data_IF_530564949385
#
_entry.id   IF_530564949385
#
_cell.length_a   1.000
_cell.length_b   1.000
_cell.length_c   1.000
_cell.angle_alpha   90.00
_cell.angle_beta   90.00
_cell.angle_gamma   90.00
#
_symmetry.space_group_name_H-M   'P 1'
#
loop_
_entity.id
_entity.type
_entity.pdbx_description
1 polymer ?
#
# COMPACT_ATOMS: atom_id res chain seq x y z
N UNK A 1 3.93 -16.11 26.72
CA UNK A 1 3.34 -15.71 27.57
C UNK A 1 3.49 -14.36 27.95
N UNK A 2 2.70 -12.89 27.80
CA UNK A 2 2.93 -12.07 28.15
C UNK A 2 2.74 -11.90 29.96
N UNK A 3 4.20 -11.91 30.83
CA UNK A 3 4.31 -11.71 32.17
C UNK A 3 3.40 -10.61 32.75
N UNK A 4 3.33 -9.44 31.76
CA UNK A 4 2.54 -8.42 32.73
C UNK A 4 1.35 -7.67 32.25
N UNK A 5 0.29 -7.18 32.85
CA UNK A 5 -0.54 -6.60 32.43
C UNK A 5 -0.68 -5.88 31.13
N UNK A 6 0.03 -5.25 31.71
CA UNK A 6 0.54 -4.17 30.62
C UNK A 6 1.16 -4.78 28.70
N UNK A 7 1.95 -5.49 29.03
CA UNK A 7 2.33 -6.87 28.02
C UNK A 7 0.97 -7.43 27.51
N UNK A 8 0.01 -7.78 28.12
CA UNK A 8 -1.23 -8.45 27.63
C UNK A 8 -1.84 -7.46 26.82
N UNK A 9 -1.76 -6.38 27.12
CA UNK A 9 -3.02 -4.90 26.82
C UNK A 9 -2.08 -4.82 25.19
N UNK A 10 -0.85 -4.78 25.26
CA UNK A 10 -0.16 -4.68 23.83
C UNK A 10 -0.44 -5.21 23.06
N UNK A 11 -0.17 -6.44 23.23
CA UNK A 11 -0.84 -7.75 22.07
C UNK A 11 -1.75 -7.47 21.49
N UNK A 12 -3.21 -7.24 22.46
CA UNK A 12 -4.21 -7.29 22.14
C UNK A 12 -4.80 -5.67 21.01
N UNK A 13 -4.05 -4.62 21.43
CA UNK A 13 -3.58 -3.77 20.09
C UNK A 13 -2.45 -3.87 19.22
N UNK A 14 -1.73 -4.78 19.11
CA UNK A 14 -1.19 -5.10 18.32
C UNK A 14 -2.11 -5.35 17.30
N UNK A 15 -2.68 -7.39 17.45
CA UNK A 15 -3.52 -7.58 16.79
C UNK A 15 -4.35 -6.83 16.23
N UNK A 16 -5.02 -5.72 16.53
CA UNK A 16 -6.13 -4.48 16.03
C UNK A 16 -5.51 -4.03 14.95
N UNK A 17 -4.14 -3.56 14.98
CA UNK A 17 -3.42 -2.91 14.14
C UNK A 17 -2.76 -3.65 12.94
N UNK A 18 -2.78 -5.21 13.03
CA UNK A 18 -2.10 -5.65 12.33
C UNK A 18 -3.01 -6.00 11.36
N UNK A 19 -4.44 -6.46 11.98
CA UNK A 19 -5.33 -6.66 10.99
C UNK A 19 -5.99 -5.38 10.14
N UNK A 20 -5.71 -4.07 10.77
CA UNK A 20 -5.98 -2.66 9.70
C UNK A 20 -4.84 -2.95 8.56
N UNK A 21 -3.91 -2.87 9.35
CA UNK A 21 -2.78 -2.50 8.32
C UNK A 21 -2.80 -3.56 7.48
N UNK A 22 -2.98 -5.09 7.87
CA UNK A 22 -2.64 -6.04 6.40
C UNK A 22 -3.69 -5.70 5.46
N UNK A 23 -5.09 -5.31 5.63
CA UNK A 23 -6.10 -5.32 5.18
C UNK A 23 -5.96 -3.81 3.85
N UNK A 24 -5.20 -2.97 4.45
CA UNK A 24 -4.90 -1.69 3.57
C UNK A 24 -3.87 -1.95 2.75
N UNK A 25 -3.03 -2.61 3.52
CA UNK A 25 -1.67 -3.03 2.29
C UNK A 25 -2.26 -4.10 1.38
N UNK A 26 -2.61 -5.17 1.71
CA UNK A 26 -3.26 -5.87 0.82
C UNK A 26 -3.97 -5.39 -0.18
N UNK A 27 -5.19 -4.41 -0.14
CA UNK A 27 -5.93 -3.58 -1.43
C UNK A 27 -4.96 -2.99 -2.08
N UNK A 28 -3.68 -2.21 -1.77
CA UNK A 28 -3.19 -1.85 -2.62
C UNK A 28 -2.05 -2.53 -3.16
N UNK A 29 -1.74 -3.56 -2.71
CA UNK A 29 -0.62 -4.83 -3.26
C UNK A 29 -1.65 -4.78 -4.80
N UNK A 30 -3.29 -5.31 -4.67
CA UNK A 30 -4.08 -5.89 -5.53
C UNK A 30 -4.05 -5.53 -7.00
N UNK A 31 -4.41 -3.63 -6.73
CA UNK A 31 -4.55 -2.66 -7.27
C UNK A 31 -2.99 -2.03 -7.84
N UNK A 32 -1.75 -2.35 -7.67
CA UNK A 32 -0.26 -2.30 -8.05
C UNK A 32 -0.42 -3.82 -9.06
N UNK A 33 -0.77 -4.57 -8.67
CA UNK A 33 -0.46 -5.82 -9.44
C UNK A 33 -1.62 -6.02 -10.48
N UNK A 34 -2.90 -4.92 -10.70
CA UNK A 34 -4.00 -5.08 -11.78
C UNK A 34 -3.34 -3.97 -12.44
N UNK A 35 -2.63 -2.68 -12.04
CA UNK A 35 -2.27 -2.18 -12.81
C UNK A 35 -1.38 -2.27 -13.71
N UNK A 36 -0.36 -3.71 -13.76
CA UNK A 36 0.83 -4.09 -14.19
C UNK A 36 0.50 -5.33 -15.04
N UNK A 37 -0.77 -5.76 -14.83
CA UNK A 37 -1.65 -6.60 -15.77
C UNK A 37 -2.18 -5.38 -17.03
N UNK A 38 -2.80 -4.47 -16.48
CA UNK A 38 -3.54 -3.48 -17.77
C UNK A 38 -2.21 -3.34 -18.82
N UNK A 39 -2.88 -3.34 -20.20
CA UNK A 39 -2.45 -3.00 -21.50
C UNK A 39 -2.85 -1.78 -21.76
N UNK A 40 -4.26 -1.41 -21.88
CA UNK A 40 -4.62 -0.42 -22.06
C UNK A 40 -4.75 1.02 -21.17
N UNK A 41 -3.72 2.33 -22.51
CA UNK A 41 -2.60 3.06 -21.61
C UNK A 41 -3.74 4.03 -21.08
N UNK A 42 -4.81 4.09 -21.25
CA UNK A 42 -5.79 5.47 -20.64
C UNK A 42 -6.52 4.70 -19.59
N UNK A 43 -6.70 3.71 -19.77
CA UNK A 43 -7.18 2.63 -17.91
C UNK A 43 -5.94 2.75 -17.45
N UNK A 44 -4.69 2.55 -17.59
CA UNK A 44 -3.60 2.18 -16.60
C UNK A 44 -3.51 3.75 -16.04
N UNK A 45 -3.53 4.68 -16.87
CA UNK A 45 -3.57 5.85 -16.12
C UNK A 45 -4.35 6.75 -15.30
N UNK A 46 -5.54 6.14 -15.76
CA UNK A 46 -6.84 6.18 -14.17
C UNK A 46 -6.12 5.66 -13.19
N UNK A 47 -6.06 4.53 -13.38
CA UNK A 47 -5.38 3.38 -11.87
C UNK A 47 -4.23 4.23 -11.40
N UNK A 48 -3.50 4.43 -12.19
CA UNK A 48 -1.90 5.23 -11.42
C UNK A 48 -2.54 6.31 -10.84
N UNK A 49 -3.20 7.07 -10.50
CA UNK A 49 -3.45 7.92 -9.68
C UNK A 49 -4.15 7.58 -8.50
N UNK A 50 -4.95 6.57 -8.67
CA UNK A 50 -5.63 6.04 -7.30
C UNK A 50 -5.12 4.87 -6.69
N UNK A 51 -3.93 4.28 -7.29
CA UNK A 51 -2.42 3.85 -6.45
C UNK A 51 -1.68 5.09 -5.72
N UNK A 52 -1.78 6.01 -6.74
CA UNK A 52 -0.72 7.23 -5.71
C UNK A 52 -1.56 7.68 -5.00
N UNK A 53 -2.42 8.31 -5.20
CA UNK A 53 -3.76 8.24 -3.47
C UNK A 53 -3.51 7.29 -2.60
N UNK A 54 -3.55 5.92 -2.79
CA UNK A 54 -3.83 5.13 -2.01
C UNK A 54 -2.49 5.05 -1.16
N UNK A 55 -1.36 4.91 -1.82
CA UNK A 55 0.03 4.88 -1.51
C UNK A 55 0.44 5.98 -0.41
N UNK A 56 0.00 7.16 -0.87
CA UNK A 56 0.20 8.66 -0.02
C UNK A 56 -0.60 8.65 1.40
N UNK A 57 -1.75 7.86 1.33
CA UNK A 57 -3.14 7.67 2.12
C UNK A 57 -2.13 6.66 3.57
N UNK A 58 -1.36 5.78 2.63
CA UNK A 58 -0.73 4.57 3.99
C UNK A 58 0.75 4.94 4.27
N UNK A 59 1.55 6.09 3.74
CA UNK A 59 2.33 6.81 4.21
C UNK A 59 1.76 7.72 5.57
N UNK A 60 0.83 8.53 5.38
CA UNK A 60 0.62 9.74 6.37
C UNK A 60 0.03 9.06 7.36
N UNK A 61 -0.66 7.57 7.00
CA UNK A 61 -0.68 6.41 8.67
C UNK A 61 0.51 5.49 9.02
N UNK A 62 1.85 6.40 8.57
CA UNK A 62 2.85 5.51 9.16
C UNK A 62 2.70 3.85 8.75
N UNK A 63 2.07 3.46 7.73
CA UNK A 63 2.34 1.80 7.89
C UNK A 63 3.32 1.57 6.05
N UNK A 64 3.45 2.66 5.71
CA UNK A 64 4.33 2.52 4.89
C UNK A 64 5.67 3.72 5.01
N UNK A 65 6.96 4.05 4.74
CA UNK A 65 7.58 4.67 4.31
C UNK A 65 7.84 5.41 3.50
N UNK A 66 7.63 6.69 3.22
CA UNK A 66 7.87 7.33 1.98
C UNK A 66 8.67 7.19 0.79
N UNK A 67 9.94 6.73 1.41
CA UNK A 67 11.22 5.93 -0.04
C UNK A 67 10.47 5.25 -0.66
N UNK A 68 9.58 4.15 0.32
CA UNK A 68 8.94 2.30 -0.20
C UNK A 68 7.72 3.23 -1.41
N UNK A 69 7.27 4.23 -1.13
CA UNK A 69 5.97 4.60 -1.40
C UNK A 69 6.73 5.81 -2.67
N UNK A 70 7.89 6.26 -2.66
CA UNK A 70 8.26 7.09 -3.68
C UNK A 70 9.07 5.81 -4.94
N UNK A 71 9.27 4.75 -4.42
CA UNK A 71 9.98 3.82 -5.72
C UNK A 71 8.91 3.34 -6.44
N UNK A 72 7.54 2.80 -5.23
CA UNK A 72 6.33 2.34 -6.22
C UNK A 72 6.19 3.37 -7.19
N UNK A 73 5.87 4.59 -6.90
CA UNK A 73 5.62 5.62 -7.84
C UNK A 73 6.13 5.39 -8.87
N UNK A 74 7.67 5.77 -8.80
CA UNK A 74 8.16 5.36 -9.54
C UNK A 74 8.66 4.45 -10.87
N UNK A 75 8.38 3.35 -10.06
CA UNK A 75 8.77 1.99 -11.26
C UNK A 75 7.31 1.77 -11.63
N UNK A 76 6.07 2.00 -10.87
CA UNK A 76 4.83 2.25 -12.02
C UNK A 76 5.00 3.27 -12.85
N UNK A 77 5.21 4.16 -13.21
CA UNK A 77 5.11 5.35 -13.63
C UNK A 77 6.06 5.04 -14.80
N UNK A 78 6.95 4.62 -14.86
CA UNK A 78 8.18 3.77 -16.00
C UNK A 78 7.08 2.82 -16.44
N UNK A 79 6.82 1.74 -15.65
CA UNK A 79 6.15 1.28 -16.53
C UNK A 79 4.39 1.54 -17.47
N UNK A 80 3.84 2.51 -17.10
CA UNK A 80 2.71 3.26 -17.75
C UNK A 80 3.57 3.93 -18.80
N UNK A 81 4.60 4.39 -18.83
CA UNK A 81 5.31 5.68 -19.33
C UNK A 81 5.34 4.67 -21.00
N UNK A 82 5.68 3.50 -20.38
CA UNK A 82 6.07 2.26 -21.65
C UNK A 82 5.01 1.97 -22.19
N UNK A 83 4.18 1.75 -21.72
CA UNK A 83 2.77 1.00 -22.52
C UNK A 83 2.04 2.93 -23.44
N UNK A 84 2.28 3.78 -23.85
CA UNK A 84 1.96 4.56 -24.03
C UNK A 84 3.02 5.27 -25.72
#
# INVERSE_FOLDING_TARGET
>A
MPQSASATKRVRQNEKRRARNRRQLGRLRTKMKELRELEAPDEAAALMNDVKSGLDRLVSKGVIHENKAARYKSDLQQHVNSLS
#
